data_IF_873859640359
#
_entry.id   IF_873859640359
#
_cell.length_a   1.000
_cell.length_b   1.000
_cell.length_c   1.000
_cell.angle_alpha   90.00
_cell.angle_beta   90.00
_cell.angle_gamma   90.00
#
_symmetry.space_group_name_H-M   'P 1'
#
loop_
_entity.id
_entity.type
_entity.pdbx_description
1 polymer ?
#
# COMPACT_ATOMS: atom_id res chain seq x y z
N UNK A 1 -1.58 -6.45 -11.86
CA UNK A 1 -1.57 -5.75 -11.20
C UNK A 1 -2.73 -5.61 -10.85
N UNK A 2 -3.67 -5.29 -11.35
CA UNK A 2 -5.13 -5.37 -9.73
C UNK A 2 -4.96 -6.23 -8.30
N UNK A 3 -5.12 -7.62 -8.80
CA UNK A 3 -4.66 -8.74 -7.93
C UNK A 3 -3.94 -8.08 -6.50
N UNK A 4 -2.58 -7.69 -7.72
CA UNK A 4 -1.46 -7.14 -6.77
C UNK A 4 -1.88 -6.24 -6.27
N UNK A 5 -2.51 -4.89 -6.31
CA UNK A 5 -3.17 -3.96 -5.87
C UNK A 5 -3.90 -4.48 -4.23
N UNK A 6 -5.12 -5.15 -5.12
CA UNK A 6 -6.02 -5.85 -3.67
C UNK A 6 -5.64 -6.60 -2.68
N UNK A 7 -4.16 -7.24 -2.97
CA UNK A 7 -3.52 -8.46 -1.94
C UNK A 7 -3.17 -7.12 -1.09
N UNK A 8 -2.10 -6.18 -1.66
CA UNK A 8 -1.65 -5.16 -0.80
C UNK A 8 -2.39 -4.59 -0.29
N UNK A 9 -3.49 -4.15 -0.51
CA UNK A 9 -4.68 -3.08 0.43
C UNK A 9 -5.24 -4.02 1.48
N UNK A 10 -5.79 -5.27 0.90
CA UNK A 10 -6.31 -6.60 2.06
C UNK A 10 -4.98 -6.52 3.32
N UNK A 11 -3.61 -7.12 2.36
CA UNK A 11 -2.91 -7.10 4.12
C UNK A 11 -2.33 -5.93 4.78
N UNK A 12 -2.41 -5.00 4.09
CA UNK A 12 -2.27 -3.62 4.70
C UNK A 12 -3.53 -3.21 5.73
N UNK A 13 -4.76 -3.67 5.00
CA UNK A 13 -5.67 -3.72 6.51
C UNK A 13 -5.89 -4.83 7.19
N UNK A 14 -5.25 -5.91 7.22
CA UNK A 14 -5.18 -7.07 8.37
C UNK A 14 -4.26 -6.57 9.46
N UNK A 15 -2.94 -6.18 8.70
CA UNK A 15 -2.44 -5.71 9.72
C UNK A 15 -2.23 -4.54 10.47
N UNK A 16 -2.99 -3.24 10.17
CA UNK A 16 -3.67 -2.14 10.55
C UNK A 16 -4.87 -3.08 11.95
N UNK A 17 -5.32 -3.87 11.40
CA UNK A 17 -6.48 -4.25 12.01
C UNK A 17 -5.72 -5.27 13.33
N UNK A 18 -5.05 -5.67 13.10
CA UNK A 18 -3.78 -6.88 13.94
C UNK A 18 -3.32 -5.74 15.85
N UNK A 19 -3.11 -4.72 15.06
CA UNK A 19 -2.55 -4.04 15.89
C UNK A 19 -3.68 -3.04 16.88
N UNK A 20 -5.06 -3.07 16.14
CA UNK A 20 -6.13 -2.71 16.95
C UNK A 20 -6.86 -3.57 18.15
N UNK A 21 -7.00 -3.00 19.63
CA UNK A 21 -7.77 -3.88 20.46
C UNK A 21 -9.26 -3.56 20.58
N UNK A 22 -9.72 -3.02 20.01
CA UNK A 22 -11.23 -2.37 19.69
C UNK A 22 -11.84 -1.81 18.25
N UNK A 23 -13.15 -2.38 18.08
CA UNK A 23 -13.25 -1.76 16.72
C UNK A 23 -13.34 -0.50 16.49
N UNK A 24 -13.76 0.89 17.64
CA UNK A 24 -13.78 2.27 17.53
C UNK A 24 -12.37 2.27 17.48
N UNK A 25 -10.85 1.51 17.70
CA UNK A 25 -9.61 2.00 17.31
C UNK A 25 -9.31 2.03 16.07
N UNK A 26 -9.95 0.87 15.60
CA UNK A 26 -9.60 0.20 14.29
C UNK A 26 -10.40 1.04 13.29
N UNK A 27 -11.32 1.87 13.22
CA UNK A 27 -12.07 2.57 12.21
C UNK A 27 -11.43 3.91 12.48
N UNK A 28 -10.93 4.76 13.81
CA UNK A 28 -10.06 5.84 13.67
C UNK A 28 -8.96 5.20 13.15
N UNK A 29 -8.08 4.55 13.69
CA UNK A 29 -6.74 4.35 13.14
C UNK A 29 -6.48 3.59 11.68
N UNK A 30 -7.60 3.22 10.96
CA UNK A 30 -7.23 2.93 10.15
C UNK A 30 -7.99 4.35 9.01
N UNK A 31 -8.67 4.67 9.43
CA UNK A 31 -9.04 6.09 8.63
C UNK A 31 -7.94 7.07 8.35
N UNK A 32 -6.98 7.38 9.53
CA UNK A 32 -6.01 8.39 9.45
C UNK A 32 -5.43 8.00 8.91
N UNK A 33 -4.37 6.69 8.98
CA UNK A 33 -3.50 5.90 8.66
C UNK A 33 -4.17 5.64 6.34
N UNK A 34 -4.94 5.73 6.24
CA UNK A 34 -5.45 5.92 4.84
C UNK A 34 -5.21 6.99 4.35
N UNK A 35 -5.46 8.39 4.82
CA UNK A 35 -5.39 9.38 4.82
C UNK A 35 -3.97 10.23 4.41
N UNK A 36 -3.29 9.66 5.52
CA UNK A 36 -2.16 9.84 5.55
C UNK A 36 -1.02 8.88 4.01
N UNK A 37 -1.53 7.86 3.96
CA UNK A 37 -0.92 6.98 3.03
C UNK A 37 -1.48 7.58 1.32
N UNK A 38 -2.99 8.10 1.57
CA UNK A 38 -3.68 8.78 0.17
C UNK A 38 -3.08 10.06 -0.38
N UNK A 39 -2.13 11.23 0.62
CA UNK A 39 -1.85 12.36 0.71
C UNK A 39 -0.20 12.44 -0.13
N UNK A 40 0.22 11.23 0.66
CA UNK A 40 1.78 10.79 0.30
C UNK A 40 1.87 10.07 -0.69
N UNK A 41 1.13 9.21 -1.00
CA UNK A 41 1.23 7.93 -2.14
C UNK A 41 0.63 8.74 -3.73
N UNK A 42 0.77 9.90 -3.81
CA UNK A 42 0.34 10.52 -5.13
C UNK A 42 -0.82 10.27 -5.59
N UNK A 43 -1.94 10.15 -5.13
CA UNK A 43 -3.54 10.00 -5.05
C UNK A 43 -4.11 11.21 -5.31
N UNK A 44 -3.60 12.49 -4.27
CA UNK A 44 -4.54 13.65 -4.59
C UNK A 44 -3.65 14.63 -4.94
N UNK A 45 -2.47 14.66 -5.15
CA UNK A 45 -1.55 15.28 -6.10
C UNK A 45 -0.33 14.74 -6.57
N UNK A 46 -0.48 14.51 -8.40
CA UNK A 46 0.37 13.97 -9.41
C UNK A 46 1.83 14.09 -9.07
N UNK A 47 2.99 12.83 -8.58
CA UNK A 47 4.06 12.91 -8.10
C UNK A 47 5.31 14.01 -9.31
N UNK A 48 4.29 14.21 -10.07
CA UNK A 48 5.14 14.79 -10.89
C UNK A 48 4.97 16.63 -10.38
N UNK A 49 3.79 16.99 -10.18
CA UNK A 49 3.89 18.28 -9.46
C UNK A 49 4.37 18.10 -7.80
N UNK A 50 5.02 16.74 -7.23
CA UNK A 50 5.49 17.10 -5.53
C UNK A 50 6.91 17.44 -5.79
N UNK A 51 7.22 18.30 -4.98
CA UNK A 51 8.93 18.70 -4.35
C UNK A 51 9.28 17.27 -4.36
N UNK A 52 10.79 17.33 -4.99
CA UNK A 52 11.43 15.82 -5.02
C UNK A 52 12.06 15.12 -3.95
N UNK A 53 11.54 15.90 -2.70
CA UNK A 53 12.01 14.67 -0.93
C UNK A 53 10.51 14.68 -0.97
N UNK A 54 9.41 14.70 -1.58
CA UNK A 54 8.34 14.42 -1.02
C UNK A 54 7.96 13.02 -2.38
N UNK A 55 8.50 13.52 -3.78
CA UNK A 55 8.76 12.75 -4.43
C UNK A 55 9.34 10.99 -4.44
N UNK A 56 11.02 11.35 -3.26
CA UNK A 56 11.39 10.55 -2.17
C UNK A 56 10.26 9.40 -1.67
N UNK A 57 9.73 10.63 -0.86
CA UNK A 57 8.84 10.29 0.64
C UNK A 57 8.00 9.52 -0.18
N UNK A 58 6.84 9.25 -0.97
CA UNK A 58 6.01 8.75 -2.00
C UNK A 58 6.47 6.98 -2.39
N UNK A 59 7.45 6.80 -2.74
CA UNK A 59 7.97 5.80 -3.19
C UNK A 59 7.71 4.31 -2.25
N UNK A 60 7.55 5.06 -0.78
CA UNK A 60 7.89 4.03 0.79
C UNK A 60 6.26 3.35 0.34
N UNK A 61 5.03 4.36 -0.09
CA UNK A 61 3.89 4.03 -0.29
C UNK A 61 3.72 2.39 -1.45
N UNK A 62 3.05 1.66 -0.88
CA UNK A 62 1.87 1.34 -1.54
C UNK A 62 0.98 2.27 -2.68
N UNK A 63 0.75 3.06 -2.32
CA UNK A 63 -0.05 4.11 -3.71
C UNK A 63 0.55 4.22 -4.46
N UNK A 64 1.91 4.77 -4.56
CA UNK A 64 2.50 5.17 -5.48
C UNK A 64 2.96 4.36 -6.19
N UNK A 65 3.67 3.08 -6.45
CA UNK A 65 3.38 1.88 -6.69
C UNK A 65 2.15 1.64 -8.06
N UNK A 66 0.99 1.53 -7.08
CA UNK A 66 0.11 1.11 -7.99
C UNK A 66 -0.34 2.29 -8.96
N UNK A 67 -0.30 3.55 -8.77
CA UNK A 67 -0.11 4.68 -9.30
C UNK A 67 0.56 4.56 -10.65
N UNK A 68 1.90 4.01 -10.37
CA UNK A 68 2.78 3.70 -11.89
C UNK A 68 2.15 2.75 -12.25
N UNK A 69 2.01 1.70 -11.51
CA UNK A 69 1.71 0.07 -12.97
C UNK A 69 0.16 0.78 -13.32
N UNK A 70 -0.65 1.14 -12.72
CA UNK A 70 -1.74 1.53 -13.63
C UNK A 70 -1.37 2.87 -14.87
N UNK A 71 -1.00 3.67 -14.18
CA UNK A 71 -0.70 4.72 -15.22
C UNK A 71 0.41 4.22 -16.66
N UNK A 72 1.24 3.27 -16.29
CA UNK A 72 2.03 2.50 -16.82
C UNK A 72 1.77 1.26 -17.71
N UNK A 73 0.16 0.86 -17.70
CA UNK A 73 -0.49 -0.03 -18.17
C UNK A 73 -1.94 0.45 -19.10
N UNK A 74 -2.40 1.51 -18.42
CA UNK A 74 -3.56 2.24 -19.18
C UNK A 74 -2.76 3.02 -19.79
N UNK A 75 -2.49 4.31 -19.74
CA UNK A 75 -1.83 5.40 -20.16
C UNK A 75 -0.37 4.96 -21.05
N UNK A 76 0.05 4.89 -20.54
CA UNK A 76 2.35 4.55 -21.44
C UNK A 76 2.02 3.11 -22.47
N UNK A 77 1.04 2.56 -21.69
CA UNK A 77 1.20 1.31 -22.42
C UNK A 77 2.36 0.36 -22.02
N UNK A 78 3.04 0.27 -21.21
CA UNK A 78 4.25 -0.36 -20.66
C UNK A 78 3.92 -1.99 -20.74
N UNK A 79 5.23 -2.17 -21.48
CA UNK A 79 5.06 -4.28 -21.83
C UNK A 79 5.47 -4.63 -20.32
N UNK A 80 5.27 -5.90 -20.39
CA UNK A 80 5.22 -6.26 -19.71
C UNK A 80 5.99 -7.10 -18.05
N UNK A 81 7.51 -6.44 -18.89
CA UNK A 81 8.65 -6.30 -18.07
C UNK A 81 8.65 -5.32 -17.21
N UNK A 82 7.74 -4.11 -18.13
CA UNK A 82 8.15 -2.60 -17.05
C UNK A 82 6.97 -2.53 -15.76
N UNK A 83 5.88 -3.67 -16.07
CA UNK A 83 4.89 -3.49 -15.01
C UNK A 83 5.27 -4.97 -14.12
N UNK A 84 6.53 -5.18 -13.98
CA UNK A 84 6.48 -6.52 -13.45
C UNK A 84 7.28 -5.75 -11.82
N UNK A 85 8.36 -4.29 -12.46
CA UNK A 85 8.52 -3.87 -10.98
C UNK A 85 7.16 -3.68 -9.99
N UNK A 86 6.46 -2.68 -10.60
CA UNK A 86 5.31 -2.19 -9.65
C UNK A 86 4.29 -3.15 -8.84
N UNK A 87 4.36 -4.33 -9.75
CA UNK A 87 3.46 -5.54 -9.65
C UNK A 87 4.06 -6.50 -8.07
N UNK A 88 5.24 -6.30 -8.40
CA UNK A 88 5.96 -7.40 -7.35
C UNK A 88 6.39 -6.63 -6.00
N UNK A 89 6.74 -5.18 -6.17
CA UNK A 89 6.53 -4.87 -5.24
C UNK A 89 4.92 -4.61 -4.12
N UNK A 90 4.04 -4.30 -5.14
CA UNK A 90 2.63 -5.05 -4.63
C UNK A 90 2.46 -5.86 -3.62
N UNK A 91 2.95 -7.15 -4.66
CA UNK A 91 3.04 -8.29 -4.13
C UNK A 91 4.29 -8.51 -2.76
N UNK A 92 4.96 -8.03 -3.07
CA UNK A 92 6.28 -8.14 -1.88
C UNK A 92 5.30 -6.98 -0.56
N UNK A 93 4.70 -5.81 -0.57
CA UNK A 93 3.88 -5.14 0.37
C UNK A 93 2.89 -5.99 0.97
N UNK A 94 2.05 -6.73 -0.01
CA UNK A 94 0.95 -7.91 0.44
C UNK A 94 1.69 -8.92 1.57
N UNK A 95 2.32 -9.63 0.85
CA UNK A 95 3.48 -10.75 1.88
C UNK A 95 4.07 -10.14 2.85
N UNK A 96 4.38 -9.08 3.10
CA UNK A 96 5.25 -8.51 4.09
C UNK A 96 3.87 -7.98 5.21
N UNK A 97 3.11 -7.42 4.92
CA UNK A 97 1.94 -7.45 5.55
C UNK A 97 1.20 -8.23 6.08
N UNK A 98 0.95 -8.86 5.69
CA UNK A 98 0.32 -10.67 5.45
C UNK A 98 0.56 -10.94 6.95
N UNK A 99 2.12 -11.33 6.71
CA UNK A 99 2.86 -12.33 7.72
C UNK A 99 3.38 -11.13 9.09
N UNK A 100 3.70 -10.16 8.98
CA UNK A 100 3.45 -9.27 10.03
C UNK A 100 2.15 -8.84 10.86
N UNK A 101 0.57 -9.31 10.47
CA UNK A 101 -0.30 -9.35 10.83
C UNK A 101 -0.97 -10.89 11.18
N UNK A 102 -0.02 -11.79 10.80
CA UNK A 102 -0.11 -13.13 11.17
C UNK A 102 0.86 -13.73 12.75
N UNK A 103 1.87 -12.23 12.85
CA UNK A 103 2.99 -12.60 14.38
C UNK A 103 2.06 -12.30 15.79
N UNK A 104 1.04 -11.36 15.63
CA UNK A 104 0.03 -11.17 17.01
C UNK A 104 -1.11 -12.71 16.65
N UNK A 105 -1.48 -13.10 15.94
CA UNK A 105 -2.39 -13.82 15.98
C UNK A 105 -1.45 -15.44 16.53
N UNK A 106 -0.22 -15.93 16.53
CA UNK A 106 0.16 -16.58 16.72
C UNK A 106 0.79 -16.40 18.44
N UNK A 107 0.65 -15.25 19.14
CA UNK A 107 0.97 -15.14 20.40
C UNK A 107 -0.17 -14.55 21.52
N UNK A 108 -0.91 -15.29 21.28
CA UNK A 108 -2.46 -16.21 22.04
C UNK A 108 -2.13 -17.54 22.70
N UNK A 109 -1.23 -17.53 23.71
CA UNK A 109 -1.53 -18.03 25.02
C UNK A 109 -1.42 -17.29 25.96
N UNK A 110 -2.62 -17.10 26.60
CA UNK A 110 -2.83 -17.10 27.90
C UNK A 110 -3.68 -16.20 28.67
#
# INVERSE_FOLDING_TARGET
MVLACAAASAGLALFLLSLCRTTQQATTFSSFFVLIISSLGGSMVPRFMMPDWLQTVSLFTPNAWAIEGFYGALIRGDSWAQLAQPGGILAAVALVCLLLAALPLFKTPD
#
